data_IF_712989497994
#
_entry.id   IF_712989497994
#
_cell.length_a   1.000
_cell.length_b   1.000
_cell.length_c   1.000
_cell.angle_alpha   90.00
_cell.angle_beta   90.00
_cell.angle_gamma   90.00
#
_symmetry.space_group_name_H-M   'P 1'
#
loop_
_entity.id
_entity.type
_entity.pdbx_description
1 polymer ?
#
# COMPACT_ATOMS: atom_id res chain seq x y z
N UNK A 1 17.22 12.31 -15.61
CA UNK A 1 16.73 11.72 -16.53
C UNK A 1 15.60 11.73 -15.75
N UNK A 2 14.49 12.60 -16.21
CA UNK A 2 12.65 11.84 -15.91
C UNK A 2 12.49 10.81 -15.81
N UNK A 3 11.95 10.01 -15.38
CA UNK A 3 11.02 8.93 -15.58
C UNK A 3 9.70 8.80 -15.03
N UNK A 4 9.35 10.03 -16.34
CA UNK A 4 7.80 9.41 -16.48
C UNK A 4 7.62 8.29 -16.85
N UNK A 5 7.27 7.44 -15.58
CA UNK A 5 6.83 6.14 -15.84
C UNK A 5 5.34 6.06 -16.22
N UNK A 6 5.15 5.89 -17.73
CA UNK A 6 3.43 5.58 -18.14
C UNK A 6 3.79 4.20 -18.67
N UNK A 7 3.63 3.47 -17.51
CA UNK A 7 3.38 1.87 -17.32
C UNK A 7 1.55 1.96 -17.57
N UNK A 8 1.22 1.46 -19.19
CA UNK A 8 0.08 1.01 -19.29
C UNK A 8 -0.91 0.06 -18.25
N UNK A 9 -0.27 -0.50 -17.39
CA UNK A 9 -0.60 -1.19 -16.47
C UNK A 9 -0.93 -1.09 -14.90
N UNK A 10 0.43 -0.09 -14.58
CA UNK A 10 0.12 0.31 -13.11
C UNK A 10 -0.25 1.09 -12.89
N UNK A 11 -1.34 1.14 -11.62
CA UNK A 11 -2.25 2.44 -11.37
C UNK A 11 -1.85 3.02 -9.74
N UNK A 12 -1.04 4.40 -10.39
CA UNK A 12 -1.07 5.08 -8.92
C UNK A 12 0.28 5.06 -8.14
N UNK A 13 1.05 3.91 -8.09
CA UNK A 13 1.76 3.83 -7.17
C UNK A 13 1.79 3.50 -5.92
N UNK A 14 0.34 2.59 -5.41
CA UNK A 14 0.01 2.53 -4.62
C UNK A 14 0.75 1.32 -3.79
N UNK A 15 0.89 1.24 -2.25
CA UNK A 15 1.73 0.89 -1.39
C UNK A 15 2.07 -0.49 -1.58
N UNK A 16 0.90 -1.03 -2.07
CA UNK A 16 0.63 -2.54 -1.75
C UNK A 16 1.23 -3.19 -3.45
N UNK A 17 1.21 -2.33 -4.74
CA UNK A 17 1.71 -2.46 -5.38
C UNK A 17 3.59 -2.72 -5.84
N UNK A 18 4.16 -1.75 -4.63
CA UNK A 18 5.73 -1.95 -4.42
C UNK A 18 6.16 -3.23 -4.07
N UNK A 19 5.83 -4.21 -3.06
CA UNK A 19 6.25 -5.61 -3.08
C UNK A 19 6.15 -6.46 -3.92
N UNK A 20 5.19 -6.24 -4.11
CA UNK A 20 4.52 -7.58 -5.51
C UNK A 20 5.58 -7.10 -6.95
N UNK A 21 5.53 -6.10 -7.62
CA UNK A 21 6.42 -5.24 -8.28
C UNK A 21 8.04 -5.87 -8.06
N UNK A 22 8.07 -5.38 -6.95
CA UNK A 22 10.04 -6.35 -6.30
C UNK A 22 10.14 -7.47 -6.33
N UNK A 23 9.03 -8.30 -6.32
CA UNK A 23 9.26 -9.58 -6.11
C UNK A 23 8.84 -9.94 -7.65
N UNK A 24 8.25 -9.66 -8.16
CA UNK A 24 8.21 -9.79 -9.81
C UNK A 24 9.41 -9.69 -10.41
N UNK A 25 10.09 -8.62 -9.95
CA UNK A 25 11.59 -7.64 -10.53
C UNK A 25 12.78 -8.85 -10.12
N UNK A 26 12.58 -9.03 -9.07
CA UNK A 26 13.82 -10.44 -8.31
C UNK A 26 13.87 -11.45 -8.78
N UNK A 27 12.23 -12.10 -9.05
CA UNK A 27 12.08 -13.23 -9.80
C UNK A 27 12.98 -13.04 -11.38
N UNK A 28 12.51 -12.65 -12.01
CA UNK A 28 12.71 -11.55 -13.49
C UNK A 28 14.61 -11.61 -13.51
N UNK A 29 14.80 -10.89 -13.09
CA UNK A 29 16.25 -10.72 -12.65
C UNK A 29 17.40 -12.36 -12.32
N UNK A 30 16.50 -13.13 -11.53
CA UNK A 30 17.07 -14.64 -11.11
C UNK A 30 17.04 -15.45 -12.26
N UNK A 31 16.24 -15.02 -13.11
CA UNK A 31 15.75 -16.15 -14.38
C UNK A 31 16.86 -15.52 -15.50
N UNK A 32 16.47 -14.28 -15.09
CA UNK A 32 17.75 -13.81 -16.32
C UNK A 32 19.67 -13.96 -16.08
N UNK A 33 19.76 -14.03 -14.62
CA UNK A 33 20.52 -14.43 -14.53
C UNK A 33 21.16 -15.82 -14.53
N UNK A 34 20.03 -16.80 -14.22
CA UNK A 34 20.06 -18.00 -14.74
C UNK A 34 20.62 -18.60 -16.44
N UNK A 35 19.58 -17.33 -17.37
CA UNK A 35 20.15 -17.52 -18.69
C UNK A 35 21.42 -17.09 -18.73
N UNK A 36 21.35 -16.13 -18.73
CA UNK A 36 23.38 -15.21 -18.70
C UNK A 36 24.26 -16.25 -18.40
N UNK A 37 24.20 -16.92 -17.23
CA UNK A 37 24.97 -17.95 -16.77
C UNK A 37 25.34 -19.02 -17.01
N UNK A 38 24.45 -19.58 -17.65
CA UNK A 38 24.41 -20.90 -18.77
C UNK A 38 25.72 -20.92 -19.93
N UNK A 39 26.72 -21.48 -20.42
CA UNK A 39 27.54 -21.62 -21.76
C UNK A 39 26.48 -21.81 -22.79
N UNK A 40 25.29 -22.34 -22.31
CA UNK A 40 24.23 -23.13 -23.64
C UNK A 40 23.37 -22.56 -23.97
N UNK A 41 23.04 -21.29 -23.64
CA UNK A 41 22.31 -19.81 -23.50
C UNK A 41 22.48 -19.09 -24.75
N UNK A 42 23.91 -19.46 -25.55
CA UNK A 42 24.32 -19.16 -26.47
C UNK A 42 23.59 -19.76 -27.95
N UNK A 43 22.53 -20.49 -27.50
CA UNK A 43 21.62 -21.12 -28.82
C UNK A 43 20.32 -20.24 -28.97
N UNK A 44 19.99 -19.39 -27.43
CA UNK A 44 18.32 -18.95 -27.70
C UNK A 44 18.61 -17.92 -28.03
N UNK A 45 19.58 -16.53 -27.74
CA UNK A 45 19.24 -15.28 -27.90
C UNK A 45 19.51 -14.94 -29.60
N UNK A 46 20.24 -16.05 -30.76
CA UNK A 46 20.00 -15.84 -31.79
C UNK A 46 20.63 -14.40 -32.22
N UNK A 47 21.60 -13.80 -31.39
CA UNK A 47 22.20 -13.04 -31.98
C UNK A 47 24.08 -13.33 -31.94
N UNK A 48 24.03 -14.02 -33.80
CA UNK A 48 25.48 -14.37 -33.37
C UNK A 48 26.59 -13.77 -33.88
N UNK A 49 26.38 -11.84 -33.04
CA UNK A 49 27.48 -10.92 -32.92
C UNK A 49 27.35 -9.98 -32.00
N UNK A 50 26.96 -10.86 -30.63
CA UNK A 50 26.99 -10.19 -29.27
C UNK A 50 28.61 -10.90 -28.71
N UNK A 51 29.52 -10.15 -28.77
CA UNK A 51 30.88 -10.31 -28.69
C UNK A 51 30.81 -10.79 -26.72
N UNK A 52 31.79 -11.58 -26.18
CA UNK A 52 32.04 -11.84 -25.30
C UNK A 52 32.06 -10.87 -23.67
N UNK A 53 33.00 -10.02 -24.67
CA UNK A 53 32.44 -8.46 -23.13
C UNK A 53 31.38 -8.01 -22.91
N UNK A 54 30.92 -8.21 -24.23
CA UNK A 54 29.26 -7.46 -23.83
C UNK A 54 27.99 -8.38 -23.22
N UNK A 55 28.16 -9.91 -23.50
CA UNK A 55 27.58 -10.59 -22.88
C UNK A 55 28.29 -10.46 -21.10
N UNK A 56 29.73 -10.42 -20.76
CA UNK A 56 29.70 -10.15 -19.29
C UNK A 56 29.29 -8.86 -18.68
N UNK A 57 29.28 -7.55 -19.96
CA UNK A 57 28.87 -6.64 -18.99
C UNK A 57 27.29 -7.11 -18.99
N UNK A 58 26.62 -7.51 -19.78
CA UNK A 58 24.88 -7.66 -19.49
C UNK A 58 24.89 -8.70 -18.23
N UNK A 59 25.76 -9.37 -18.31
CA UNK A 59 25.54 -10.23 -16.74
C UNK A 59 26.07 -9.53 -15.31
N UNK A 60 26.77 -9.14 -15.56
CA UNK A 60 27.57 -7.90 -14.23
C UNK A 60 26.70 -6.84 -14.04
N UNK A 61 25.65 -6.32 -15.29
CA UNK A 61 24.55 -5.64 -15.07
C UNK A 61 23.55 -6.02 -14.31
N UNK A 62 22.93 -7.33 -14.57
CA UNK A 62 22.09 -7.86 -14.32
C UNK A 62 22.41 -8.28 -12.36
N UNK A 63 23.88 -8.55 -12.07
CA UNK A 63 23.91 -9.13 -10.66
C UNK A 63 23.75 -7.81 -9.91
N UNK A 64 24.42 -6.83 -10.46
CA UNK A 64 24.26 -5.44 -9.80
C UNK A 64 22.80 -5.27 -9.57
N UNK A 65 21.81 -5.08 -10.79
CA UNK A 65 20.37 -4.77 -10.80
C UNK A 65 19.47 -5.50 -9.58
N UNK A 66 19.81 -7.14 -9.78
CA UNK A 66 19.26 -8.20 -8.34
C UNK A 66 19.62 -7.56 -7.04
N UNK A 67 21.35 -7.35 -7.14
CA UNK A 67 22.04 -6.88 -5.33
C UNK A 67 21.28 -5.74 -4.77
N UNK A 68 21.12 -4.50 -5.88
CA UNK A 68 20.14 -3.05 -5.52
C UNK A 68 18.73 -3.22 -5.41
N UNK A 69 18.53 -4.50 -5.90
CA UNK A 69 16.60 -4.97 -5.23
C UNK A 69 16.54 -5.88 -4.04
N UNK A 70 17.75 -5.96 -4.38
CA UNK A 70 17.68 -7.15 -3.11
C UNK A 70 18.02 -6.36 -1.61
N UNK A 71 18.71 -5.40 -1.87
CA UNK A 71 18.85 -4.04 -1.04
C UNK A 71 17.58 -3.32 -0.43
N UNK A 72 17.35 -3.03 -1.54
CA UNK A 72 15.54 -2.30 -1.38
C UNK A 72 14.83 -3.26 -0.66
N UNK A 73 14.37 -4.06 -1.24
CA UNK A 73 13.78 -5.13 -1.04
C UNK A 73 13.54 -5.67 0.74
N UNK A 74 15.12 -5.50 1.33
CA UNK A 74 15.44 -5.74 2.64
C UNK A 74 15.03 -4.59 3.58
N UNK A 75 15.08 -3.28 2.68
CA UNK A 75 14.43 -2.02 3.46
C UNK A 75 12.77 -1.74 3.13
N UNK A 76 12.03 -2.84 2.68
CA UNK A 76 10.60 -2.68 2.75
C UNK A 76 10.44 -3.61 4.08
N UNK A 77 11.07 -4.37 4.34
CA UNK A 77 11.05 -5.41 5.51
C UNK A 77 11.09 -4.68 6.76
N UNK A 78 12.24 -3.45 6.91
CA UNK A 78 11.79 -2.89 7.93
C UNK A 78 10.41 -2.28 8.43
N UNK A 79 9.82 -2.00 7.46
CA UNK A 79 8.07 -1.18 7.49
C UNK A 79 7.25 -1.67 7.33
N UNK A 80 6.34 -1.92 8.67
CA UNK A 80 5.36 -2.82 8.28
C UNK A 80 4.18 -2.03 7.54
N UNK A 81 4.45 -1.39 6.71
CA UNK A 81 3.03 -0.47 6.14
C UNK A 81 2.94 -0.85 5.14
N UNK A 82 4.03 -1.78 4.04
CA UNK A 82 4.08 -2.30 3.29
C UNK A 82 3.48 -3.97 3.39
N UNK A 83 3.66 -4.77 4.03
CA UNK A 83 3.05 -6.16 4.18
C UNK A 83 1.87 -5.91 4.75
N UNK A 84 1.42 -4.64 5.61
CA UNK A 84 -0.05 -4.44 5.93
C UNK A 84 -0.55 -4.01 4.64
N UNK A 85 -0.34 -3.17 3.44
CA UNK A 85 -0.92 -2.97 2.42
C UNK A 85 -1.14 -4.01 1.60
N UNK A 86 -0.18 -5.73 1.79
CA UNK A 86 -0.73 -6.27 1.07
C UNK A 86 -1.82 -7.34 1.62
N UNK A 87 -1.55 -7.65 2.80
CA UNK A 87 -2.85 -8.01 3.67
C UNK A 87 -4.06 -7.53 3.57
N UNK A 88 -4.29 -6.18 4.11
CA UNK A 88 -5.35 -5.34 3.82
C UNK A 88 -5.93 -5.55 2.03
N UNK A 89 -5.19 -5.98 1.15
CA UNK A 89 -5.83 -6.02 0.21
C UNK A 89 -7.01 -7.26 -0.71
N UNK A 90 -7.99 -6.69 -0.35
CA UNK A 90 -8.62 -7.83 -0.35
C UNK A 90 -8.86 -8.88 -1.67
N UNK A 91 -7.81 -8.95 -2.40
CA UNK A 91 -7.55 -10.03 -3.58
C UNK A 91 -6.26 -10.56 -2.71
N UNK A 92 -5.50 -10.23 -2.52
CA UNK A 92 -4.36 -10.88 -1.96
C UNK A 92 -4.13 -11.58 -0.73
N UNK A 93 -4.85 -10.27 0.58
CA UNK A 93 -4.85 -11.28 1.61
C UNK A 93 -3.59 -11.69 2.14
N UNK A 94 -3.34 -12.28 3.08
CA UNK A 94 -2.09 -13.04 3.70
C UNK A 94 -1.51 -13.95 2.97
N UNK A 95 -2.49 -14.63 2.33
CA UNK A 95 -2.67 -16.08 1.21
C UNK A 95 -1.83 -15.14 -0.08
N UNK A 96 -1.31 -14.23 -0.34
CA UNK A 96 -0.46 -14.06 -1.23
C UNK A 96 1.07 -13.91 -0.75
N UNK A 97 1.01 -13.74 0.44
CA UNK A 97 2.74 -13.67 1.29
C UNK A 97 3.04 -15.29 1.62
N UNK A 98 1.91 -16.27 1.93
CA UNK A 98 2.05 -17.38 2.58
C UNK A 98 2.14 -18.70 1.35
N UNK A 99 1.88 -18.14 -0.37
CA UNK A 99 2.14 -18.36 -1.36
C UNK A 99 3.49 -18.22 -1.99
N UNK A 100 3.95 -16.66 -1.36
CA UNK A 100 5.15 -16.26 -2.23
C UNK A 100 6.51 -16.50 -1.41
N UNK A 101 6.22 -16.54 0.05
CA UNK A 101 7.29 -16.94 0.82
C UNK A 101 7.55 -18.26 1.10
N UNK A 102 8.25 -19.26 0.76
CA UNK A 102 8.17 -20.24 1.11
C UNK A 102 9.40 -20.90 1.39
N UNK A 103 10.31 -20.34 1.44
CA UNK A 103 11.75 -20.65 1.87
C UNK A 103 11.86 -20.33 3.53
N UNK A 104 12.68 -21.34 4.20
CA UNK A 104 12.70 -21.38 5.43
C UNK A 104 12.71 -20.31 6.32
N UNK A 105 13.87 -19.39 5.64
CA UNK A 105 13.42 -18.24 6.19
C UNK A 105 12.77 -16.82 5.93
N UNK A 106 11.87 -17.01 4.85
CA UNK A 106 10.88 -16.51 4.45
C UNK A 106 9.80 -16.72 5.06
N UNK A 107 9.63 -17.45 5.94
CA UNK A 107 8.53 -18.11 6.85
C UNK A 107 8.93 -17.42 8.32
N UNK A 108 9.99 -17.20 8.18
CA UNK A 108 10.33 -16.26 9.62
C UNK A 108 10.03 -14.82 9.12
N UNK A 109 10.17 -14.10 7.69
CA UNK A 109 9.38 -13.08 7.76
C UNK A 109 8.42 -12.86 7.45
N UNK A 110 7.52 -13.87 7.28
CA UNK A 110 5.98 -14.26 7.40
C UNK A 110 5.66 -13.94 8.36
N UNK A 111 6.05 -14.36 9.68
CA UNK A 111 5.92 -14.37 10.96
C UNK A 111 5.77 -12.75 11.57
N UNK A 112 7.06 -12.32 11.00
CA UNK A 112 7.23 -11.10 11.53
C UNK A 112 6.72 -10.29 10.90
N UNK A 113 6.37 -10.33 9.59
CA UNK A 113 5.24 -9.81 9.04
C UNK A 113 4.09 -9.32 9.58
N UNK A 114 3.32 -10.80 9.78
CA UNK A 114 2.08 -10.85 10.29
C UNK A 114 2.15 -9.91 11.96
N UNK A 115 3.10 -10.19 12.73
CA UNK A 115 2.60 -9.73 13.50
C UNK A 115 3.37 -8.67 14.52
N UNK A 116 4.10 -8.02 12.83
CA UNK A 116 4.73 -6.18 13.14
C UNK A 116 3.44 -5.80 12.64
N UNK A 117 2.49 -6.14 11.45
CA UNK A 117 1.24 -5.87 11.38
C UNK A 117 0.34 -5.32 12.43
N UNK A 118 -0.10 -6.85 12.96
CA UNK A 118 -0.40 -6.46 14.14
C UNK A 118 -0.48 -5.71 15.73
N UNK A 119 1.23 -5.19 16.05
CA UNK A 119 1.42 -4.65 16.67
C UNK A 119 1.23 -3.24 16.45
N UNK A 120 1.94 -2.61 15.02
CA UNK A 120 1.24 -1.20 14.46
C UNK A 120 -0.35 -1.35 14.43
N UNK A 121 -1.53 -2.19 14.19
CA UNK A 121 -2.57 -2.21 14.27
C UNK A 121 -3.10 -1.48 15.72
N UNK A 122 -2.51 -2.48 16.80
CA UNK A 122 -3.28 -2.60 18.43
C UNK A 122 -2.79 -1.32 18.85
N UNK A 123 -1.37 -0.94 18.31
CA UNK A 123 -0.97 0.23 18.57
C UNK A 123 -1.46 1.79 18.53
N UNK A 124 -1.75 1.20 17.53
CA UNK A 124 -2.31 2.88 16.57
C UNK A 124 -4.23 3.19 16.02
N UNK A 125 -4.53 1.76 16.85
CA UNK A 125 -5.50 1.66 16.51
C UNK A 125 -6.71 0.91 17.99
N UNK A 126 -6.27 1.57 19.06
CA UNK A 126 -6.66 0.73 19.93
C UNK A 126 -8.60 0.41 19.59
N UNK A 127 -8.90 -0.49 20.65
CA UNK A 127 -10.30 -1.00 21.12
C UNK A 127 -10.95 0.30 21.61
N UNK A 128 -11.82 1.02 21.05
CA UNK A 128 -13.02 1.68 21.84
C UNK A 128 -13.48 1.23 23.19
N UNK A 129 -12.79 1.23 24.65
CA UNK A 129 -13.30 0.30 25.81
C UNK A 129 -14.91 1.34 25.94
N UNK A 130 -15.79 0.61 25.98
CA UNK A 130 -17.17 1.06 25.96
C UNK A 130 -16.82 1.13 26.91
N UNK A 131 -17.63 2.49 27.92
CA UNK A 131 -17.50 2.41 29.33
C UNK A 131 -18.64 1.32 30.00
N UNK A 132 -18.04 0.40 30.63
CA UNK A 132 -19.05 -1.13 31.36
C UNK A 132 -19.92 -0.15 31.99
N UNK A 133 -20.97 -0.39 31.94
CA UNK A 133 -22.32 0.01 32.84
C UNK A 133 -22.31 -0.98 33.95
N UNK A 134 -21.52 -0.84 34.84
CA UNK A 134 -21.72 -1.80 35.72
C UNK A 134 -23.08 -1.97 36.16
N UNK A 135 -23.44 -2.89 35.83
CA UNK A 135 -24.35 -3.84 36.12
C UNK A 135 -24.54 -4.23 37.92
N UNK A 136 -24.71 -3.46 38.52
CA UNK A 136 -24.44 -4.01 40.04
C UNK A 136 -25.85 -4.58 40.41
N UNK A 137 -25.75 -6.34 40.21
CA UNK A 137 -26.63 -7.18 40.48
C UNK A 137 -26.15 -7.73 41.77
N UNK A 138 -26.88 -7.04 42.83
CA UNK A 138 -26.92 -7.27 44.52
C UNK A 138 -27.07 -8.48 44.56
N UNK A 139 -26.73 -9.93 45.13
CA UNK A 139 -27.37 -11.34 45.00
C UNK A 139 -26.50 -12.68 45.24
N UNK A 140 -26.35 -12.42 46.28
CA UNK A 140 -25.76 -13.58 47.00
C UNK A 140 -24.13 -14.21 47.10
N UNK A 141 -23.41 -13.96 47.95
CA UNK A 141 -22.09 -14.75 48.78
C UNK A 141 -22.43 -16.78 48.03
N UNK A 142 -21.82 -16.49 47.03
CA UNK A 142 -21.66 -18.30 46.82
C UNK A 142 -20.20 -18.28 47.01
N UNK A 143 -19.80 -19.06 47.80
CA UNK A 143 -18.08 -19.40 48.09
C UNK A 143 -17.61 -19.41 46.12
N UNK A 144 -16.87 -18.80 45.95
CA UNK A 144 -16.13 -18.93 44.76
C UNK A 144 -14.98 -19.69 45.28
N UNK A 145 -14.82 -20.80 45.08
CA UNK A 145 -13.36 -21.60 45.20
C UNK A 145 -12.42 -21.28 44.19
N UNK A 146 -10.93 -20.63 44.87
CA UNK A 146 -10.03 -20.25 44.80
C UNK A 146 -9.92 -20.72 43.11
N UNK A 147 -9.78 -20.29 41.79
CA UNK A 147 -9.63 -21.26 40.54
C UNK A 147 -8.28 -21.36 40.57
N UNK A 148 -8.25 -23.16 40.34
CA UNK A 148 -7.15 -23.88 40.50
C UNK A 148 -6.27 -22.93 39.44
N UNK A 149 -4.48 -23.77 39.39
CA UNK A 149 -3.83 -23.07 39.02
C UNK A 149 -3.77 -23.63 37.70
N UNK A 150 -4.47 -24.84 37.55
CA UNK A 150 -4.94 -25.02 36.41
C UNK A 150 -6.05 -24.45 35.56
N UNK A 151 -6.76 -23.81 36.48
CA UNK A 151 -7.53 -22.98 35.57
C UNK A 151 -7.34 -21.88 35.57
N UNK A 152 -6.98 -21.32 36.13
CA UNK A 152 -5.73 -19.99 36.00
C UNK A 152 -5.05 -20.32 34.86
N UNK A 153 -4.64 -21.29 34.28
CA UNK A 153 -3.67 -21.51 33.23
C UNK A 153 -4.60 -21.67 32.15
N UNK A 154 -5.47 -22.54 32.14
CA UNK A 154 -6.59 -22.88 30.95
C UNK A 154 -7.14 -21.51 30.75
N UNK A 155 -7.53 -20.80 31.86
CA UNK A 155 -7.82 -19.12 31.49
C UNK A 155 -6.96 -18.00 30.80
N UNK A 156 -6.00 -18.40 31.23
CA UNK A 156 -4.57 -17.44 30.37
C UNK A 156 -3.82 -18.41 29.40
N UNK A 157 -4.61 -19.43 28.83
CA UNK A 157 -4.57 -19.67 27.39
C UNK A 157 -5.24 -19.46 26.63
N UNK A 158 -6.91 -19.28 27.55
CA UNK A 158 -7.86 -18.97 26.55
C UNK A 158 -7.86 -17.40 26.57
N UNK A 159 -7.52 -16.59 27.14
CA UNK A 159 -6.91 -15.21 27.37
C UNK A 159 -6.10 -15.32 25.75
N UNK A 160 -4.99 -15.68 25.99
CA UNK A 160 -4.14 -15.71 24.98
C UNK A 160 -4.86 -16.03 23.89
N UNK A 161 -6.07 -17.32 23.20
CA UNK A 161 -6.58 -17.43 22.12
C UNK A 161 -7.37 -16.62 21.69
N UNK A 162 -8.14 -16.00 22.80
CA UNK A 162 -9.45 -15.16 22.55
C UNK A 162 -8.70 -13.43 21.92
N UNK A 163 -6.98 -12.89 22.47
CA UNK A 163 -6.49 -12.01 21.81
C UNK A 163 -6.03 -12.25 20.48
N UNK A 164 -6.41 -13.54 19.93
CA UNK A 164 -6.25 -14.14 18.44
C UNK A 164 -6.96 -13.48 17.77
N UNK A 165 -8.48 -13.22 18.33
CA UNK A 165 -9.39 -12.75 17.54
C UNK A 165 -9.84 -11.77 17.22
N UNK A 166 -8.89 -10.97 17.52
CA UNK A 166 -8.88 -9.22 16.71
C UNK A 166 -9.80 -9.52 14.70
N UNK A 167 -10.12 -7.93 14.99
CA UNK A 167 -10.85 -7.89 13.67
C UNK A 167 -9.88 -8.41 12.33
N UNK A 168 -8.65 -7.67 12.69
CA UNK A 168 -7.51 -8.27 11.81
C UNK A 168 -7.36 -9.96 11.26
N UNK A 169 -7.56 -10.77 12.27
CA UNK A 169 -7.63 -12.02 12.78
C UNK A 169 -8.20 -12.78 11.74
N UNK A 170 -9.51 -12.41 12.31
CA UNK A 170 -10.15 -12.86 11.40
C UNK A 170 -10.73 -12.51 9.89
N UNK A 171 -10.14 -11.47 9.48
CA UNK A 171 -10.04 -10.89 7.97
C UNK A 171 -8.63 -12.10 7.67
N UNK A 172 -7.85 -11.91 8.21
CA UNK A 172 -6.59 -12.84 7.69
C UNK A 172 -7.10 -14.69 7.65
N UNK A 173 -8.16 -14.62 8.28
CA UNK A 173 -8.76 -16.67 8.07
C UNK A 173 -9.82 -16.36 6.59
N UNK A 174 -10.36 -15.06 6.40
CA UNK A 174 -12.02 -14.92 5.39
C UNK A 174 -10.97 -15.65 3.43
N UNK A 175 -9.82 -14.94 3.84
CA UNK A 175 -8.91 -15.40 2.90
C UNK A 175 -9.20 -15.16 1.37
N UNK A 176 -8.52 -14.64 0.37
CA UNK A 176 -8.63 -13.60 -0.89
C UNK A 176 -9.88 -13.65 -2.01
N UNK A 177 -10.80 -12.50 -1.68
CA UNK A 177 -11.57 -12.46 -2.72
C UNK A 177 -11.69 -12.30 -4.02
N UNK A 178 -11.83 -13.12 -4.85
CA UNK A 178 -11.82 -13.88 -6.46
C UNK A 178 -12.93 -12.53 -6.80
N UNK A 179 -12.43 -11.40 -7.12
CA UNK A 179 -13.47 -10.48 -7.87
C UNK A 179 -12.39 -9.97 -9.16
N UNK A 180 -12.87 -9.69 -10.41
CA UNK A 180 -11.83 -9.26 -11.16
C UNK A 180 -12.52 -7.76 -11.24
N UNK A 181 -12.02 -6.82 -10.95
CA UNK A 181 -12.09 -5.24 -10.77
C UNK A 181 -12.13 -4.94 -9.57
N UNK A 182 -11.59 -5.39 -8.64
CA UNK A 182 -11.96 -4.90 -6.93
C UNK A 182 -10.95 -3.83 -6.62
N UNK A 183 -12.47 -2.91 -6.50
CA UNK A 183 -11.52 -1.55 -5.69
C UNK A 183 -11.08 -1.45 -4.38
N UNK A 184 -10.21 -2.07 -3.93
CA UNK A 184 -9.77 -2.06 -2.20
C UNK A 184 -10.23 -1.13 -1.49
N UNK A 185 -10.26 0.28 -2.08
CA UNK A 185 -10.44 1.12 -0.96
C UNK A 185 -12.56 1.13 -1.14
N UNK A 186 -12.94 1.20 -1.94
CA UNK A 186 -14.21 0.92 -2.19
C UNK A 186 -14.99 -0.34 -1.43
N UNK A 187 -14.09 -1.52 -1.40
CA UNK A 187 -14.67 -2.82 -0.46
C UNK A 187 -14.16 -2.33 0.84
N UNK A 188 -13.28 -1.82 1.58
CA UNK A 188 -13.29 -1.51 2.67
C UNK A 188 -14.50 0.05 3.28
N UNK A 189 -14.60 0.91 2.64
CA UNK A 189 -15.81 1.64 2.94
C UNK A 189 -16.88 0.85 2.66
N UNK A 190 -17.69 -0.05 1.97
CA UNK A 190 -18.70 -0.87 2.37
C UNK A 190 -18.43 -1.55 3.54
N UNK A 191 -17.07 -1.82 4.06
CA UNK A 191 -17.41 -2.88 5.06
C UNK A 191 -17.18 -2.10 6.59
N UNK A 192 -17.20 -0.85 6.63
CA UNK A 192 -17.29 -0.43 7.88
C UNK A 192 -17.88 -0.82 9.25
N UNK A 193 -18.99 -1.60 8.97
CA UNK A 193 -20.05 -1.58 9.89
C UNK A 193 -19.76 -3.29 10.18
N UNK A 194 -18.95 -4.27 9.56
CA UNK A 194 -18.31 -5.76 9.81
C UNK A 194 -17.06 -5.27 10.55
N UNK A 195 -16.33 -4.43 10.18
CA UNK A 195 -14.35 -3.88 10.87
C UNK A 195 -14.58 -2.68 11.01
N UNK A 196 -14.95 -1.95 12.17
CA UNK A 196 -14.88 -0.58 12.27
C UNK A 196 -13.86 0.00 12.64
N UNK A 197 -12.84 -0.98 13.07
CA UNK A 197 -11.19 -0.88 13.31
C UNK A 197 -10.35 -0.87 12.54
N UNK A 198 -10.64 -2.04 11.70
CA UNK A 198 -9.68 -2.69 10.40
C UNK A 198 -9.92 -1.84 9.53
N UNK A 199 -11.28 -1.56 9.18
CA UNK A 199 -11.66 -0.55 7.75
C UNK A 199 -10.54 0.84 8.01
N UNK A 200 -10.68 1.52 9.39
CA UNK A 200 -10.12 2.72 9.23
C UNK A 200 -8.51 2.51 9.01
N UNK A 201 -7.83 1.62 9.29
CA UNK A 201 -6.54 1.10 9.43
C UNK A 201 -6.04 0.67 7.50
N UNK A 202 -7.50 -0.25 7.57
CA UNK A 202 -6.77 0.19 5.86
C UNK A 202 -7.39 1.03 4.78
N UNK A 203 -8.09 1.74 5.15
CA UNK A 203 -8.20 3.20 4.39
C UNK A 203 -6.72 3.77 4.45
N UNK A 204 -6.66 4.34 5.66
CA UNK A 204 -5.12 5.08 6.15
C UNK A 204 -3.79 4.64 5.42
N UNK A 205 -3.90 3.29 5.32
CA UNK A 205 -2.80 2.00 5.07
C UNK A 205 -2.77 2.30 3.51
N UNK A 206 -3.97 2.59 2.71
CA UNK A 206 -4.09 2.41 0.98
C UNK A 206 -4.01 3.09 0.48
N UNK A 207 -4.17 4.45 1.77
CA UNK A 207 -4.17 6.21 0.61
C UNK A 207 -2.95 6.96 0.84
N UNK A 208 -1.81 5.87 1.51
CA UNK A 208 -0.47 6.39 1.22
C UNK A 208 0.00 6.11 -0.02
N UNK A 209 0.52 6.85 -0.59
CA UNK A 209 1.40 6.98 -1.97
C UNK A 209 2.83 6.34 -1.81
N UNK A 210 2.97 5.51 -2.65
CA UNK A 210 4.58 4.46 -2.62
C UNK A 210 5.10 5.77 -2.67
N UNK A 211 5.34 6.94 -3.40
CA UNK A 211 6.53 7.46 -4.09
C UNK A 211 5.95 9.12 -3.66
N UNK A 212 6.59 9.88 -3.57
CA UNK A 212 6.48 11.33 -3.64
C UNK A 212 6.16 12.34 -5.38
N UNK A 213 6.13 11.37 -6.16
CA UNK A 213 5.86 11.67 -7.43
C UNK A 213 4.94 12.32 -7.69
N UNK A 214 3.69 12.59 -6.89
CA UNK A 214 2.50 13.12 -6.69
C UNK A 214 2.83 14.43 -5.94
N UNK A 215 3.43 14.80 -5.08
CA UNK A 215 3.51 15.97 -4.32
C UNK A 215 4.91 16.72 -5.36
N UNK A 216 5.73 16.01 -5.59
CA UNK A 216 6.72 16.54 -6.69
C UNK A 216 6.35 17.30 -7.97
N UNK A 217 5.08 16.74 -8.51
CA UNK A 217 4.22 17.31 -9.88
C UNK A 217 3.50 18.35 -9.45
N UNK A 218 3.20 18.37 -8.19
CA UNK A 218 2.05 19.22 -7.74
C UNK A 218 2.74 20.40 -7.15
N UNK A 219 4.05 20.32 -6.58
CA UNK A 219 5.45 21.08 -6.45
C UNK A 219 5.80 21.66 -7.87
N UNK A 220 6.29 20.80 -8.72
CA UNK A 220 6.34 21.55 -10.36
C UNK A 220 5.39 22.24 -10.65
N UNK A 221 4.25 22.47 -10.78
CA UNK A 221 2.80 22.87 -10.79
C UNK A 221 3.34 24.63 -9.99
N UNK A 222 3.13 23.73 -8.99
CA UNK A 222 3.00 25.33 -7.90
C UNK A 222 4.42 26.27 -8.58
N UNK A 223 5.58 25.84 -8.77
CA UNK A 223 6.50 26.77 -9.53
C UNK A 223 6.18 27.74 -10.76
N UNK A 224 5.29 26.75 -11.62
CA UNK A 224 4.84 27.90 -12.79
C UNK A 224 3.80 28.99 -12.39
N UNK A 225 3.15 28.08 -11.25
CA UNK A 225 2.28 29.91 -10.56
C UNK A 225 2.65 30.61 -9.86
N UNK A 226 3.63 30.35 -8.84
CA UNK A 226 4.71 31.49 -8.27
C UNK A 226 6.12 31.41 -9.83
N UNK A 227 5.32 32.74 -10.91
CA UNK A 227 6.57 33.08 -11.29
C UNK A 227 7.18 34.24 -10.57
N UNK A 228 8.32 34.15 -11.76
CA UNK A 228 9.65 35.35 -10.88
C UNK A 228 9.08 36.49 -10.38
N UNK A 229 7.72 36.86 -11.68
CA UNK A 229 6.90 38.00 -11.40
C UNK A 229 6.08 38.21 -10.10
N UNK A 230 5.51 37.49 -10.03
CA UNK A 230 4.29 37.26 -8.76
C UNK A 230 5.07 37.51 -7.22
N UNK A 231 5.88 38.10 -7.02
CA UNK A 231 7.03 37.84 -5.86
C UNK A 231 5.77 38.15 -4.78
N UNK A 232 4.23 38.61 -4.52
CA UNK A 232 3.63 39.14 -3.07
C UNK A 232 2.55 38.08 -2.92
N UNK A 233 2.44 36.56 -3.32
CA UNK A 233 1.51 35.71 -3.15
C UNK A 233 2.07 35.01 -2.14
N UNK A 234 0.59 35.02 -0.82
CA UNK A 234 1.43 34.45 0.43
C UNK A 234 1.27 32.96 0.46
N UNK A 235 1.86 32.10 1.16
CA UNK A 235 1.86 30.72 1.24
C UNK A 235 0.48 29.77 1.21
N UNK A 236 -0.33 30.99 2.02
CA UNK A 236 -1.90 30.72 2.26
C UNK A 236 -2.26 30.44 0.43
N UNK A 237 -2.41 31.57 0.00
CA UNK A 237 -3.06 31.57 -1.33
C UNK A 237 -2.50 30.43 -2.31
N UNK A 238 -1.42 30.07 -2.23
CA UNK A 238 -0.70 28.97 -2.87
C UNK A 238 -1.24 28.07 -2.71
N UNK A 239 -1.44 27.45 -1.10
CA UNK A 239 -2.38 26.02 -1.06
C UNK A 239 -3.85 26.35 -1.68
N UNK A 240 -4.64 27.37 -1.09
CA UNK A 240 -5.90 27.26 -1.45
C UNK A 240 -6.25 27.15 -3.18
N UNK A 241 -5.07 27.97 -3.77
CA UNK A 241 -5.04 28.17 -5.59
C UNK A 241 -4.89 26.25 -5.61
N UNK A 242 -4.03 25.61 -5.20
CA UNK A 242 -3.71 24.23 -5.30
C UNK A 242 -4.64 23.41 -5.03
N UNK A 243 -5.18 23.36 -3.96
CA UNK A 243 -6.32 22.71 -3.61
C UNK A 243 -7.93 22.59 -4.33
N UNK A 244 -7.79 24.04 -4.53
CA UNK A 244 -9.02 24.48 -5.40
C UNK A 244 -8.71 23.51 -7.15
N UNK A 245 -7.36 23.73 -7.82
CA UNK A 245 -7.19 22.71 -8.86
C UNK A 245 -7.03 21.28 -8.68
N UNK A 246 -7.22 20.60 -7.29
CA UNK A 246 -6.78 19.12 -7.48
C UNK A 246 -8.24 19.14 -7.33
N UNK A 247 -9.19 19.84 -6.32
CA UNK A 247 -11.02 19.23 -6.21
C UNK A 247 -11.69 19.51 -7.46
N UNK A 248 -10.99 20.19 -8.43
CA UNK A 248 -12.06 20.64 -9.62
C UNK A 248 -11.42 19.59 -10.62
N UNK A 249 -10.24 18.66 -10.44
CA UNK A 249 -9.27 18.01 -11.74
C UNK A 249 -9.84 16.70 -11.46
N UNK A 250 -10.30 16.52 -9.87
CA UNK A 250 -10.69 15.55 -9.52
C UNK A 250 -12.57 15.48 -9.40
N UNK A 251 -12.98 16.60 -9.75
CA UNK A 251 -14.43 16.66 -10.17
C UNK A 251 -15.17 16.70 -8.65
N UNK A 252 -14.23 16.84 -7.49
CA UNK A 252 -14.76 17.12 -5.92
C UNK A 252 -15.74 18.47 -6.72
N UNK A 253 -15.79 19.43 -6.85
CA UNK A 253 -16.13 20.40 -7.26
C UNK A 253 -16.72 20.89 -8.48
N UNK A 254 -17.73 21.30 -8.53
CA UNK A 254 -18.11 21.87 -10.47
C UNK A 254 -18.30 23.21 -9.98
N UNK A 255 -17.65 24.46 -11.08
CA UNK A 255 -17.91 25.27 -11.02
C UNK A 255 -19.10 25.13 -12.04
N UNK A 256 -20.08 26.23 -11.19
CA UNK A 256 -21.26 26.05 -11.74
C UNK A 256 -21.04 26.47 -13.63
N UNK A 257 -22.01 26.98 -14.33
CA UNK A 257 -21.80 26.94 -15.40
C UNK A 257 -22.28 28.75 -15.32
N UNK A 258 -21.22 29.08 -16.22
CA UNK A 258 -21.47 31.07 -16.19
C UNK A 258 -22.68 30.97 -16.51
N UNK A 259 -23.68 31.27 -15.94
CA UNK A 259 -25.07 31.82 -16.40
C UNK A 259 -24.78 33.74 -16.73
N UNK A 260 -24.37 33.68 -18.10
CA UNK A 260 -24.59 34.88 -18.84
C UNK A 260 -25.97 35.34 -18.34
N UNK A 261 -25.95 36.40 -18.11
CA UNK A 261 -27.10 37.38 -17.46
C UNK A 261 -27.03 38.31 -18.58
N UNK A 262 -27.30 37.82 -19.87
CA UNK A 262 -27.78 39.09 -21.01
C UNK A 262 -26.81 40.24 -21.33
N UNK A 263 -26.55 40.04 -22.44
CA UNK A 263 -26.19 40.68 -23.13
C UNK A 263 -24.89 40.09 -24.46
N UNK A 264 -25.16 40.28 -25.89
CA UNK A 264 -24.35 39.86 -26.77
C UNK A 264 -23.10 40.78 -26.87
N UNK A 265 -22.18 39.67 -26.94
CA UNK A 265 -20.71 39.56 -27.15
C UNK A 265 -20.29 38.77 -28.11
N UNK A 266 -20.39 39.37 -29.14
CA UNK A 266 -19.80 39.03 -30.75
C UNK A 266 -19.07 38.00 -30.70
N UNK A 267 -18.95 37.14 -31.84
CA UNK A 267 -17.74 35.82 -30.89
C UNK A 267 -15.83 36.02 -31.20
N UNK A 268 -15.70 35.55 -30.44
CA UNK A 268 -14.06 35.55 -30.77
C UNK A 268 -13.96 33.82 -31.51
N UNK A 269 -13.24 33.97 -32.97
CA UNK A 269 -12.48 32.93 -33.12
C UNK A 269 -10.97 33.19 -32.64
N UNK A 270 -10.25 32.56 -32.25
CA UNK A 270 -8.42 32.21 -32.61
C UNK A 270 -8.43 31.94 -31.34
N UNK A 271 -7.72 30.68 -31.05
CA UNK A 271 -6.75 29.91 -32.13
C UNK A 271 -6.08 28.75 -31.82
N UNK A 272 -5.79 27.55 -32.17
CA UNK A 272 -4.65 26.24 -32.16
C UNK A 272 -3.60 27.31 -32.14
N UNK A 273 -2.45 27.07 -31.21
CA UNK A 273 -0.67 26.78 -30.92
C UNK A 273 -0.57 25.92 -29.76
#
# INVERSE_FOLDING_TARGET
MRCQGWAKEGRHGALWEVMIGMECLLSFFEEQNLVFSSPDSCIILQDENLDDDHRRCVQISIKNFWSKLDEYYSLLGQSPLYPAAVILHPRWNVSWLEANWTSDEQLVWLQDAKNSVREFFEQRYPREEQPETSRTVTGKTMRQDEPSQFDQWMQSCDRCMMEEEGELGVYMRQGPVRREYLNPVLWWKDRQEEYPRLSKFALDILAIPAMSVDPERTFSVTKLTVSSQRHSISPEIIEEMQCLRNWLRHQAITVGEVVSFGGDLVGWEGGEA
#
